data_IF_511569672074
#
_entry.id   IF_511569672074
#
_cell.length_a   1.000
_cell.length_b   1.000
_cell.length_c   1.000
_cell.angle_alpha   90.00
_cell.angle_beta   90.00
_cell.angle_gamma   90.00
#
_symmetry.space_group_name_H-M   'P 1'
#
loop_
_entity.id
_entity.type
_entity.pdbx_description
1 polymer ?
#
# COMPACT_ATOMS: atom_id res chain seq x y z
N UNK A 1 45.16 13.39 -63.53
CA UNK A 1 46.77 12.46 -63.97
C UNK A 1 47.85 13.19 -63.20
N UNK A 2 48.56 12.33 -62.98
CA UNK A 2 48.57 10.75 -62.11
C UNK A 2 49.96 10.79 -61.28
N UNK A 3 49.63 9.82 -60.35
CA UNK A 3 50.94 8.70 -59.82
C UNK A 3 51.83 8.80 -58.73
N UNK A 4 51.68 8.54 -57.65
CA UNK A 4 52.90 7.32 -56.85
C UNK A 4 53.82 8.42 -56.56
N UNK A 5 54.63 7.07 -55.60
CA UNK A 5 54.26 5.98 -55.07
C UNK A 5 55.35 6.25 -53.33
N UNK A 6 55.00 5.50 -52.40
CA UNK A 6 55.44 4.54 -51.57
C UNK A 6 57.03 5.06 -50.85
N UNK A 7 56.98 4.67 -49.62
CA UNK A 7 58.05 3.84 -48.61
C UNK A 7 58.07 4.81 -47.78
N UNK A 8 57.66 3.95 -46.19
CA UNK A 8 57.88 2.50 -45.86
C UNK A 8 57.67 2.36 -44.22
N UNK A 9 57.60 1.13 -43.77
CA UNK A 9 56.82 0.81 -42.63
C UNK A 9 57.99 1.52 -41.31
N UNK A 10 57.47 1.62 -40.38
CA UNK A 10 58.09 1.48 -38.76
C UNK A 10 56.88 1.65 -37.71
N UNK A 11 56.39 0.43 -36.94
CA UNK A 11 55.81 -0.06 -36.20
C UNK A 11 56.19 0.82 -34.65
N UNK A 12 55.05 1.77 -34.51
CA UNK A 12 55.59 1.67 -32.63
C UNK A 12 53.77 2.15 -32.20
N UNK A 13 54.02 0.92 -30.87
CA UNK A 13 52.46 0.95 -30.14
C UNK A 13 52.47 1.93 -29.05
N UNK A 14 51.26 2.93 -28.90
CA UNK A 14 51.14 3.99 -27.31
C UNK A 14 50.42 2.85 -26.56
N UNK A 15 51.65 3.21 -25.08
CA UNK A 15 51.14 2.57 -24.28
C UNK A 15 49.49 3.50 -23.21
N UNK A 16 49.04 2.63 -22.84
CA UNK A 16 47.75 3.24 -22.19
C UNK A 16 47.92 3.80 -20.50
N UNK A 17 47.74 5.18 -20.57
CA UNK A 17 47.75 5.81 -19.22
C UNK A 17 46.04 6.09 -18.79
N UNK A 18 45.68 4.75 -17.63
CA UNK A 18 44.24 4.88 -17.16
C UNK A 18 44.18 5.25 -16.10
N UNK A 19 44.03 6.91 -15.95
CA UNK A 19 43.66 7.37 -14.43
C UNK A 19 42.38 6.79 -13.96
N UNK A 20 42.42 5.99 -12.94
CA UNK A 20 41.17 5.54 -11.85
C UNK A 20 40.59 6.84 -10.94
N UNK A 21 39.13 7.27 -11.32
CA UNK A 21 38.35 7.91 -10.27
C UNK A 21 37.84 7.17 -9.14
N UNK A 22 38.19 7.64 -8.05
CA UNK A 22 37.86 6.96 -6.79
C UNK A 22 36.31 7.09 -6.71
N UNK A 23 35.57 5.78 -6.67
CA UNK A 23 34.39 5.67 -6.66
C UNK A 23 34.21 5.58 -5.20
N UNK A 24 33.48 6.81 -4.75
CA UNK A 24 33.09 6.90 -3.33
C UNK A 24 31.93 5.71 -3.37
N UNK A 25 31.64 4.90 -2.43
CA UNK A 25 30.61 3.99 -3.02
C UNK A 25 29.04 4.61 -1.58
N UNK A 26 28.60 5.36 -2.49
CA UNK A 26 27.44 5.81 -2.47
C UNK A 26 26.43 4.22 -2.42
N UNK A 27 25.73 3.90 -1.44
CA UNK A 27 24.65 2.64 -1.43
C UNK A 27 23.25 3.22 -2.27
N UNK A 28 23.50 2.94 -3.72
CA UNK A 28 22.98 2.54 -4.54
C UNK A 28 21.89 1.37 -3.89
N UNK A 29 20.23 2.20 -3.54
CA UNK A 29 19.53 1.77 -3.33
C UNK A 29 19.02 1.30 -4.06
N UNK A 30 19.93 -0.22 -4.90
CA UNK A 30 19.28 -1.51 -5.89
C UNK A 30 18.16 -2.34 -4.78
N UNK A 31 17.39 -1.21 -4.30
CA UNK A 31 15.96 -2.89 -4.22
C UNK A 31 15.96 -2.91 -5.32
N UNK A 32 15.63 -4.03 -5.61
CA UNK A 32 14.93 -4.32 -6.77
C UNK A 32 13.64 -4.05 -7.28
N UNK A 33 13.34 -3.38 -8.08
CA UNK A 33 11.91 -2.58 -7.97
C UNK A 33 10.84 -3.32 -8.50
N UNK A 34 10.35 -3.78 -6.92
CA UNK A 34 9.38 -4.84 -6.99
C UNK A 34 8.34 -4.07 -8.67
N UNK A 35 7.95 -4.91 -9.32
CA UNK A 35 6.99 -5.30 -10.68
C UNK A 35 5.55 -4.61 -10.22
N UNK A 36 5.86 -2.97 -11.21
CA UNK A 36 3.90 -2.76 -10.61
C UNK A 36 3.18 -3.92 -10.36
N UNK A 37 3.06 -5.06 -11.71
CA UNK A 37 1.55 -6.72 -11.07
C UNK A 37 2.13 -7.10 -9.95
N UNK A 38 3.46 -7.29 -9.19
CA UNK A 38 3.70 -7.67 -8.02
C UNK A 38 3.17 -7.18 -6.86
N UNK A 39 3.34 -5.66 -7.08
CA UNK A 39 2.97 -4.76 -6.13
C UNK A 39 1.51 -4.80 -6.15
N UNK A 40 0.57 -4.58 -7.03
CA UNK A 40 -0.88 -4.81 -7.35
C UNK A 40 -1.01 -5.62 -6.65
N UNK A 41 -0.81 -7.10 -6.81
CA UNK A 41 -0.96 -8.79 -6.51
C UNK A 41 -1.00 -8.93 -4.97
N UNK A 42 0.06 -8.08 -4.25
CA UNK A 42 0.02 -7.75 -2.98
C UNK A 42 -0.97 -7.25 -2.47
N UNK A 43 -0.85 -5.83 -2.74
CA UNK A 43 -1.75 -5.16 -2.61
C UNK A 43 -3.71 -5.39 -2.27
N UNK A 44 -3.62 -6.31 -3.64
CA UNK A 44 -5.25 -7.05 -3.77
C UNK A 44 -5.29 -8.16 -2.35
N UNK A 45 -4.00 -9.39 -2.49
CA UNK A 45 -4.00 -9.91 -1.32
C UNK A 45 -4.00 -9.15 0.28
N UNK A 46 -3.47 -8.53 0.29
CA UNK A 46 -3.83 -7.48 1.56
C UNK A 46 -5.26 -7.62 1.71
N UNK A 47 -5.84 -6.71 0.98
CA UNK A 47 -7.32 -6.11 0.95
C UNK A 47 -8.23 -7.25 1.33
N UNK A 48 -8.20 -8.77 0.46
CA UNK A 48 -8.54 -10.10 0.79
C UNK A 48 -8.72 -10.35 2.20
N UNK A 49 -6.98 -10.35 2.82
CA UNK A 49 -7.29 -10.57 3.80
C UNK A 49 -7.46 -9.99 4.88
N UNK A 50 -7.62 -8.69 5.05
CA UNK A 50 -8.36 -7.40 6.11
C UNK A 50 -9.28 -7.73 5.31
N UNK A 51 -9.70 -7.46 4.63
CA UNK A 51 -11.22 -8.00 4.84
C UNK A 51 -11.73 -9.24 4.85
N UNK A 52 -11.29 -10.53 4.95
CA UNK A 52 -11.96 -11.86 6.09
C UNK A 52 -11.79 -11.32 7.20
N UNK A 53 -10.57 -10.82 7.56
CA UNK A 53 -10.26 -10.56 9.06
C UNK A 53 -11.60 -9.58 10.36
N UNK A 54 -11.34 -8.64 9.33
CA UNK A 54 -12.31 -7.40 9.79
C UNK A 54 -13.81 -7.33 9.68
N UNK A 55 -14.28 -7.71 8.21
CA UNK A 55 -15.05 -7.57 7.88
C UNK A 55 -16.11 -8.48 8.06
N UNK A 56 -16.20 -9.32 8.96
CA UNK A 56 -17.33 -9.79 9.31
C UNK A 56 -17.14 -9.53 11.37
N UNK A 57 -16.33 -8.97 11.53
CA UNK A 57 -16.45 -8.28 13.19
C UNK A 57 -17.53 -7.57 13.99
N UNK A 58 -18.65 -7.15 12.66
CA UNK A 58 -19.31 -6.70 13.58
C UNK A 58 -19.44 -4.95 13.71
N UNK A 59 -18.25 -4.94 12.77
CA UNK A 59 -18.08 -3.45 12.84
C UNK A 59 -17.27 -2.71 13.58
N UNK A 60 -16.34 -1.87 13.27
CA UNK A 60 -15.26 -1.25 14.55
C UNK A 60 -15.60 -0.25 15.25
N UNK A 61 -15.40 -0.07 16.90
CA UNK A 61 -15.68 1.10 17.62
C UNK A 61 -14.58 1.86 17.69
N UNK A 62 -14.95 3.27 17.62
CA UNK A 62 -14.14 4.74 17.70
C UNK A 62 -12.62 3.76 18.60
N UNK A 63 -12.95 3.34 20.07
CA UNK A 63 -11.93 3.06 20.83
C UNK A 63 -10.49 2.06 20.06
N UNK A 64 -11.30 1.64 18.70
CA UNK A 64 -10.03 0.79 18.46
C UNK A 64 -9.25 1.10 17.21
N UNK A 65 -9.68 2.77 16.99
CA UNK A 65 -8.97 3.46 16.19
C UNK A 65 -8.07 4.37 16.55
N UNK A 66 -6.40 5.00 16.22
CA UNK A 66 -6.06 5.98 16.58
C UNK A 66 -6.86 7.08 15.48
N UNK A 67 -7.70 8.21 16.09
CA UNK A 67 -8.51 8.70 15.44
C UNK A 67 -7.85 10.26 15.62
N UNK A 68 -6.67 10.68 16.09
CA UNK A 68 -5.95 11.98 16.58
C UNK A 68 -4.65 12.00 15.02
N UNK A 69 -4.73 12.41 14.81
CA UNK A 69 -3.51 12.47 13.44
C UNK A 69 -2.22 13.26 14.09
N UNK A 70 -2.76 13.73 15.32
CA UNK A 70 -1.05 14.34 16.05
C UNK A 70 -0.50 13.11 17.04
N UNK A 71 -1.57 11.94 17.00
CA UNK A 71 -0.63 10.51 17.88
C UNK A 71 0.33 10.16 16.67
N UNK A 72 -0.52 9.71 15.32
CA UNK A 72 -0.10 9.23 14.41
C UNK A 72 1.75 9.81 13.77
N UNK A 73 1.51 11.35 13.90
CA UNK A 73 2.46 12.11 13.85
C UNK A 73 3.57 11.74 14.86
N UNK A 74 3.28 11.64 16.18
CA UNK A 74 4.05 11.23 17.22
C UNK A 74 4.48 9.81 16.46
N UNK A 75 3.83 8.81 16.69
CA UNK A 75 4.26 7.49 16.03
C UNK A 75 4.94 7.70 14.84
N UNK A 76 4.86 8.39 13.59
CA UNK A 76 6.26 9.01 12.76
C UNK A 76 7.61 8.79 13.20
N UNK A 77 7.75 10.06 13.77
CA UNK A 77 8.55 10.71 14.59
C UNK A 77 9.15 9.74 15.48
N UNK A 78 8.64 8.75 16.16
CA UNK A 78 9.15 7.88 17.33
C UNK A 78 10.30 7.16 16.09
N UNK A 79 9.00 6.50 14.67
CA UNK A 79 9.55 5.34 14.33
C UNK A 79 10.79 6.13 13.04
N UNK A 80 11.06 7.64 12.73
CA UNK A 80 12.45 8.21 12.29
C UNK A 80 13.34 7.78 13.74
N UNK A 81 13.21 8.47 14.74
CA UNK A 81 14.09 8.76 15.55
C UNK A 81 14.80 7.52 16.32
N UNK A 82 14.18 6.24 16.22
CA UNK A 82 14.15 4.26 16.93
C UNK A 82 14.92 4.04 15.47
N UNK A 83 14.82 4.65 14.02
CA UNK A 83 15.72 3.99 12.98
C UNK A 83 17.22 4.66 12.88
N UNK A 84 17.28 6.17 13.02
CA UNK A 84 18.04 6.69 13.06
C UNK A 84 19.11 6.61 14.25
N UNK A 85 18.60 6.02 15.38
CA UNK A 85 19.28 5.65 16.52
C UNK A 85 19.75 4.26 16.54
N UNK A 86 18.82 3.60 15.88
CA UNK A 86 19.89 1.76 15.36
C UNK A 86 20.71 2.50 14.23
N UNK A 87 20.41 3.15 13.42
CA UNK A 87 21.52 3.37 12.54
C UNK A 87 22.96 3.75 13.39
N UNK A 88 23.15 4.92 14.29
CA UNK A 88 24.37 5.31 14.77
C UNK A 88 24.90 4.64 15.66
N UNK A 89 23.78 3.73 17.01
CA UNK A 89 24.23 2.48 17.27
C UNK A 89 24.82 1.60 16.45
N UNK A 90 24.26 0.70 15.18
CA UNK A 90 25.30 0.33 14.39
C UNK A 90 26.45 1.00 14.00
N UNK A 91 26.74 1.99 13.62
CA UNK A 91 27.58 2.41 13.31
C UNK A 91 28.72 2.85 14.23
N UNK A 92 28.31 3.06 15.39
CA UNK A 92 28.97 3.25 17.00
C UNK A 92 30.06 1.87 17.41
N UNK A 93 29.17 0.72 17.03
CA UNK A 93 29.49 -0.88 17.34
C UNK A 93 30.43 -1.03 16.43
N UNK A 94 30.38 -0.82 15.21
CA UNK A 94 31.56 -1.31 14.31
C UNK A 94 32.54 -0.11 14.25
N UNK A 95 32.60 1.15 14.96
CA UNK A 95 33.82 1.72 15.15
C UNK A 95 34.40 1.27 16.12
N UNK A 96 34.13 0.95 17.30
CA UNK A 96 34.68 -0.04 18.66
C UNK A 96 35.00 -1.07 17.87
N UNK A 97 34.74 -1.99 17.70
CA UNK A 97 34.90 -3.47 16.92
C UNK A 97 36.35 -3.38 16.13
N UNK A 98 36.22 -2.32 15.55
CA UNK A 98 37.68 -1.66 14.52
C UNK A 98 38.83 -1.07 15.28
N UNK A 99 38.55 -0.48 16.34
CA UNK A 99 39.06 0.18 17.14
C UNK A 99 40.02 -1.38 18.39
N UNK A 100 39.04 -2.22 18.30
CA UNK A 100 39.68 -3.40 19.28
C UNK A 100 40.36 -4.16 18.46
N UNK A 101 40.32 -4.26 17.04
CA UNK A 101 40.81 -5.07 16.38
C UNK A 101 42.54 -4.28 16.23
N UNK A 102 43.30 -4.25 16.57
CA UNK A 102 44.53 -3.57 16.35
C UNK A 102 45.16 -4.39 15.52
N UNK A 103 46.13 -3.60 15.03
CA UNK A 103 46.99 -4.11 13.67
C UNK A 103 47.66 -5.17 13.88
N UNK A 104 47.14 -6.48 13.42
CA UNK A 104 47.50 -7.63 13.20
C UNK A 104 47.46 -8.76 12.00
N UNK A 105 47.71 -7.76 11.08
CA UNK A 105 48.38 -8.50 9.94
C UNK A 105 48.83 -7.54 8.57
N UNK A 106 49.98 -7.67 8.09
CA UNK A 106 50.80 -6.92 7.18
C UNK A 106 50.00 -6.19 6.44
N UNK A 107 50.69 -4.62 5.79
CA UNK A 107 50.39 -3.93 4.75
C UNK A 107 49.14 -3.24 4.25
N UNK A 108 49.16 -2.28 4.84
CA UNK A 108 48.59 -0.97 2.91
C UNK A 108 49.03 0.37 3.73
N UNK A 109 49.51 1.33 3.55
CA UNK A 109 49.53 2.80 3.58
C UNK A 109 48.24 3.61 3.33
N UNK A 110 47.43 3.84 4.40
CA UNK A 110 45.81 4.61 3.56
C UNK A 110 46.07 5.96 4.17
N UNK A 111 46.04 6.86 2.84
CA UNK A 111 46.35 8.12 3.00
C UNK A 111 44.46 8.62 2.86
N UNK A 112 44.27 9.56 4.46
CA UNK A 112 42.99 10.19 4.03
C UNK A 112 42.55 10.66 5.69
N UNK A 113 42.87 12.27 5.81
CA UNK A 113 43.41 12.81 6.78
C UNK A 113 41.75 13.58 7.14
N UNK A 114 41.40 13.75 8.65
CA UNK A 114 40.45 14.64 9.09
C UNK A 114 39.47 14.15 10.52
N UNK A 115 39.48 13.33 10.86
CA UNK A 115 38.77 12.00 11.84
C UNK A 115 40.44 12.57 12.79
N UNK A 116 40.14 13.33 14.46
CA UNK A 116 41.11 12.66 15.02
C UNK A 116 41.09 11.34 15.94
N UNK A 117 41.98 10.41 15.65
CA UNK A 117 42.26 9.50 15.56
C UNK A 117 42.90 9.53 17.21
N UNK A 118 42.04 9.15 18.01
CA UNK A 118 42.94 8.25 19.17
C UNK A 118 43.39 6.71 19.40
N UNK A 119 44.81 6.73 18.95
CA UNK A 119 45.57 5.83 18.66
C UNK A 119 45.62 5.29 20.30
N UNK A 120 44.67 4.31 20.87
CA UNK A 120 44.62 4.24 22.43
C UNK A 120 45.98 2.71 22.11
N UNK A 121 47.05 2.53 21.68
CA UNK A 121 47.76 1.45 21.85
C UNK A 121 48.07 0.93 23.10
N UNK A 122 48.03 -0.33 23.46
CA UNK A 122 48.47 -0.94 24.55
C UNK A 122 49.28 -1.12 25.23
N UNK A 123 49.10 -0.01 26.65
CA UNK A 123 50.18 -0.34 27.19
C UNK A 123 49.26 0.75 29.03
N UNK A 124 48.71 1.88 28.94
CA UNK A 124 48.36 2.19 30.14
C UNK A 124 46.46 2.04 30.53
N UNK A 125 45.87 0.88 30.40
CA UNK A 125 44.83 0.52 31.85
C UNK A 125 43.59 0.47 31.53
N UNK A 126 43.23 0.67 29.60
CA UNK A 126 42.04 0.67 29.59
C UNK A 126 41.62 -0.85 29.39
N UNK A 127 40.15 -1.64 30.00
CA UNK A 127 40.06 -2.71 29.73
C UNK A 127 39.32 -2.71 28.41
N UNK A 128 39.98 -4.46 28.04
CA UNK A 128 38.93 -5.21 26.66
C UNK A 128 37.83 -5.05 27.31
N UNK A 129 36.98 -4.07 25.62
CA UNK A 129 35.67 -4.17 26.23
C UNK A 129 35.05 -4.99 26.37
N UNK A 130 33.83 -5.64 27.65
CA UNK A 130 33.77 -6.96 27.69
C UNK A 130 33.14 -7.27 26.51
N UNK A 131 33.24 -8.75 26.52
CA UNK A 131 32.37 -9.06 24.67
C UNK A 131 31.08 -8.93 24.55
N UNK A 132 30.52 -9.11 26.23
CA UNK A 132 29.17 -8.89 26.93
C UNK A 132 28.41 -7.54 26.42
N UNK A 133 29.28 -6.57 26.42
CA UNK A 133 28.99 -5.08 26.15
C UNK A 133 28.23 -4.95 24.64
N UNK A 134 29.30 -6.11 23.99
CA UNK A 134 29.52 -5.58 22.35
C UNK A 134 27.90 -6.20 21.98
N UNK A 135 27.52 -7.14 22.35
CA UNK A 135 26.60 -8.16 22.42
C UNK A 135 25.48 -7.33 22.98
N UNK A 136 25.45 -7.16 23.77
CA UNK A 136 23.95 -6.34 24.31
C UNK A 136 24.07 -4.70 23.10
N UNK A 137 25.14 -3.96 23.22
CA UNK A 137 24.80 -3.18 22.40
C UNK A 137 24.02 -3.46 21.33
N UNK A 138 24.69 -5.16 20.37
CA UNK A 138 24.06 -5.77 18.76
C UNK A 138 22.71 -5.72 19.47
N UNK A 139 22.15 -6.30 20.36
CA UNK A 139 20.86 -6.50 20.81
C UNK A 139 19.98 -5.49 21.31
N UNK A 140 20.34 -4.38 21.35
CA UNK A 140 19.58 -2.99 21.72
C UNK A 140 19.13 -2.69 20.06
N UNK A 141 20.28 -2.40 19.74
CA UNK A 141 20.44 -2.02 18.07
C UNK A 141 19.07 -2.65 17.39
N UNK A 142 19.52 -4.16 17.24
CA UNK A 142 18.31 -4.63 16.92
C UNK A 142 16.74 -4.58 17.31
N UNK A 143 16.55 -4.17 18.67
CA UNK A 143 15.29 -3.43 19.44
C UNK A 143 15.13 -2.68 18.77
N UNK A 144 15.72 -1.67 18.32
CA UNK A 144 15.22 -0.72 18.23
C UNK A 144 15.00 0.15 16.29
N UNK A 145 15.37 -1.08 15.97
CA UNK A 145 15.14 -1.19 14.12
C UNK A 145 13.79 -1.87 14.25
N UNK A 146 13.11 -3.06 14.91
CA UNK A 146 12.16 -3.41 15.22
C UNK A 146 11.43 -2.69 15.15
N UNK A 147 11.65 -1.99 16.12
CA UNK A 147 10.40 -1.23 16.82
C UNK A 147 10.19 0.18 15.73
N UNK A 148 11.35 0.35 15.21
CA UNK A 148 10.88 1.43 14.13
C UNK A 148 10.03 0.71 13.13
N UNK A 149 10.41 -0.39 12.60
CA UNK A 149 9.47 -1.44 11.48
C UNK A 149 8.24 -1.66 12.16
N UNK A 150 8.36 -1.89 13.52
CA UNK A 150 6.40 -1.88 14.08
C UNK A 150 6.25 -0.58 13.82
N UNK A 151 6.42 0.35 14.16
CA UNK A 151 5.92 1.91 14.03
C UNK A 151 5.77 1.73 13.00
N UNK A 152 6.20 2.12 11.62
CA UNK A 152 5.61 2.30 10.49
C UNK A 152 4.44 1.51 10.38
N UNK A 153 4.96 0.07 10.13
CA UNK A 153 3.57 -0.76 10.15
C UNK A 153 2.17 -0.10 10.62
N UNK A 154 2.36 -0.32 12.06
CA UNK A 154 1.01 0.13 12.97
C UNK A 154 0.31 1.51 12.68
N UNK A 155 1.45 2.64 11.50
CA UNK A 155 1.13 3.47 10.41
C UNK A 155 0.26 2.69 9.37
N UNK A 156 0.53 2.37 8.61
CA UNK A 156 0.20 1.44 7.47
C UNK A 156 -1.47 0.72 7.59
N UNK A 157 -1.07 0.15 8.78
CA UNK A 157 -2.39 -0.96 9.21
C UNK A 157 -3.87 0.16 9.79
N UNK A 158 -3.41 1.25 10.60
CA UNK A 158 -4.20 2.24 10.96
C UNK A 158 -5.11 2.78 10.31
N UNK A 159 -4.14 3.09 9.14
CA UNK A 159 -4.71 4.00 7.84
C UNK A 159 -6.07 2.90 7.33
N UNK A 160 -5.58 1.55 7.10
CA UNK A 160 -6.55 0.79 6.82
C UNK A 160 -7.76 0.28 7.60
N UNK A 161 -7.42 0.62 9.06
CA UNK A 161 -8.49 0.22 10.20
C UNK A 161 -9.48 1.39 10.05
N UNK A 162 -9.05 2.55 9.70
CA UNK A 162 -9.93 3.91 9.31
C UNK A 162 -10.90 3.53 8.43
N UNK A 163 -10.32 3.21 6.84
CA UNK A 163 -11.00 2.68 6.10
C UNK A 163 -12.51 1.58 6.10
N UNK A 164 -11.98 0.90 7.20
CA UNK A 164 -13.29 0.08 7.41
C UNK A 164 -14.26 0.34 8.36
N UNK A 165 -13.84 1.06 9.64
CA UNK A 165 -14.28 1.87 10.30
C UNK A 165 -15.17 2.90 10.01
N UNK A 166 -14.93 3.77 8.57
CA UNK A 166 -16.11 4.46 8.05
C UNK A 166 -16.67 4.18 7.09
N UNK A 167 -16.28 2.50 6.24
CA UNK A 167 -16.91 2.24 4.98
C UNK A 167 -17.52 1.11 5.78
N UNK A 168 -17.31 0.13 6.56
CA UNK A 168 -18.55 -0.93 7.03
C UNK A 168 -19.71 -0.96 7.52
N UNK A 169 -19.88 0.52 8.36
CA UNK A 169 -21.31 0.72 8.20
C UNK A 169 -22.05 1.24 7.16
N UNK A 170 -21.94 1.42 6.24
CA UNK A 170 -22.33 1.70 5.19
C UNK A 170 -22.64 0.07 4.50
N UNK A 171 -22.66 -0.59 4.93
CA UNK A 171 -23.31 -1.82 4.36
C UNK A 171 -24.53 -2.69 5.14
N UNK A 172 -24.52 -2.30 6.49
CA UNK A 172 -25.07 -2.91 7.44
C UNK A 172 -26.11 -2.53 8.25
N UNK A 173 -27.04 -0.99 7.90
CA UNK A 173 -28.52 -1.02 8.26
C UNK A 173 -28.63 0.40 8.19
N UNK A 174 -27.64 1.42 8.73
CA UNK A 174 -28.17 3.18 8.36
C UNK A 174 -28.03 3.73 7.50
N UNK A 175 -27.14 3.96 6.49
CA UNK A 175 -27.10 3.82 5.02
C UNK A 175 -27.70 3.90 3.58
N UNK A 176 -28.12 2.48 3.22
CA UNK A 176 -28.04 2.34 2.09
C UNK A 176 -29.68 1.48 1.95
N UNK A 177 -30.78 1.34 3.34
CA UNK A 177 -32.34 1.03 2.94
C UNK A 177 -32.95 1.44 4.28
N UNK A 178 -32.66 2.31 4.80
CA UNK A 178 -33.80 1.51 6.01
C UNK A 178 -34.11 2.49 6.05
N UNK A 179 -35.57 3.49 5.54
CA UNK A 179 -36.70 3.83 6.09
C UNK A 179 -37.65 3.08 7.45
N UNK A 180 -37.20 4.19 8.61
CA UNK A 180 -37.24 3.37 10.33
C UNK A 180 -36.52 3.81 10.65
N UNK A 181 -36.75 4.62 11.71
CA UNK A 181 -36.44 4.95 13.15
C UNK A 181 -35.52 5.50 13.70
N UNK A 182 -35.80 6.99 14.14
CA UNK A 182 -34.71 7.41 15.02
C UNK A 182 -34.19 9.11 14.40
N UNK A 183 -35.13 9.56 14.98
CA UNK A 183 -35.21 11.18 15.17
C UNK A 183 -33.99 12.19 14.83
N UNK A 184 -34.73 12.74 13.57
CA UNK A 184 -33.97 13.64 12.80
C UNK A 184 -34.63 14.08 11.07
N UNK A 185 -35.49 15.28 11.41
CA UNK A 185 -36.47 15.78 10.39
C UNK A 185 -35.32 16.35 9.15
N UNK A 186 -35.23 15.30 7.91
CA UNK A 186 -34.37 15.43 6.74
C UNK A 186 -34.68 14.60 5.80
N UNK A 187 -35.78 14.16 5.56
CA UNK A 187 -36.61 13.31 4.33
C UNK A 187 -36.41 13.92 2.84
N UNK A 188 -35.33 14.74 2.73
CA UNK A 188 -35.30 15.54 1.50
C UNK A 188 -34.11 14.52 0.68
N UNK A 189 -34.19 14.49 -0.94
CA UNK A 189 -33.86 14.43 -1.94
C UNK A 189 -31.93 14.87 -1.77
N UNK A 190 -31.00 14.20 -0.74
CA UNK A 190 -29.88 14.30 -0.88
C UNK A 190 -29.11 14.05 -1.93
N UNK A 191 -29.00 14.92 -2.59
CA UNK A 191 -27.76 14.50 -3.85
C UNK A 191 -26.02 14.39 -3.12
N UNK A 192 -26.23 14.58 -2.24
CA UNK A 192 -25.20 14.66 -1.13
C UNK A 192 -24.41 13.46 -0.77
N UNK A 193 -23.20 13.31 -0.86
CA UNK A 193 -22.45 12.34 -0.67
C UNK A 193 -22.53 11.67 0.89
N UNK A 194 -22.27 9.99 0.84
CA UNK A 194 -22.26 10.11 2.44
C UNK A 194 -21.39 10.63 3.19
N UNK A 195 -21.73 11.07 4.58
CA UNK A 195 -21.08 11.56 5.60
C UNK A 195 -20.08 11.26 6.08
N UNK A 196 -20.38 9.88 6.48
CA UNK A 196 -18.77 9.04 6.73
C UNK A 196 -17.95 8.65 5.58
N UNK A 197 -17.91 9.22 4.66
CA UNK A 197 -16.99 8.87 3.09
C UNK A 197 -16.39 10.31 3.14
N UNK A 198 -17.20 11.64 3.72
CA UNK A 198 -16.66 12.80 3.60
C UNK A 198 -15.60 12.82 4.57
N UNK A 199 -16.36 12.45 5.99
CA UNK A 199 -15.18 12.32 7.40
C UNK A 199 -13.97 11.52 7.10
N UNK A 200 -14.02 10.20 6.53
CA UNK A 200 -13.20 9.47 5.65
C UNK A 200 -12.19 10.12 5.25
N UNK A 201 -12.87 11.34 4.20
CA UNK A 201 -11.65 12.24 3.09
C UNK A 201 -11.19 13.20 3.88
N UNK A 202 -11.93 13.98 4.62
CA UNK A 202 -10.98 14.71 5.54
C UNK A 202 -10.13 14.07 6.38
N UNK A 203 -10.11 12.89 7.02
CA UNK A 203 -9.14 11.91 8.30
C UNK A 203 -8.56 11.93 6.95
N UNK A 204 -8.39 11.20 6.13
CA UNK A 204 -6.99 10.72 5.35
C UNK A 204 -5.81 11.36 4.65
N UNK A 205 -6.66 13.00 4.28
CA UNK A 205 -6.15 14.46 4.14
C UNK A 205 -5.06 14.82 5.56
N UNK A 206 -5.69 14.52 6.69
CA UNK A 206 -5.19 14.81 7.97
C UNK A 206 -4.38 14.14 8.15
N UNK A 207 -3.87 12.66 7.81
CA UNK A 207 -3.08 12.15 8.27
C UNK A 207 -1.75 12.27 7.42
N UNK A 208 -2.25 12.70 5.73
CA UNK A 208 -1.40 12.65 4.86
C UNK A 208 -0.14 14.11 5.10
N UNK A 209 -0.78 14.78 5.57
CA UNK A 209 -0.51 15.87 6.44
C UNK A 209 0.55 15.65 7.18
N UNK A 210 -0.11 14.99 8.54
CA UNK A 210 1.20 14.94 9.40
C UNK A 210 2.19 13.55 8.81
N UNK A 211 1.83 12.91 8.07
CA UNK A 211 3.09 11.63 7.63
C UNK A 211 3.77 12.30 6.88
N UNK A 212 3.69 13.56 5.83
CA UNK A 212 4.65 14.11 4.67
C UNK A 212 5.24 15.09 5.83
N UNK A 213 5.12 15.57 7.12
CA UNK A 213 5.67 16.45 7.60
C UNK A 213 6.79 15.69 8.55
N UNK A 214 6.84 14.21 8.94
CA UNK A 214 7.38 13.35 9.69
C UNK A 214 7.63 12.31 9.27
N UNK A 215 7.38 11.90 7.92
CA UNK A 215 7.84 10.56 7.48
C UNK A 215 8.95 10.91 6.39
N UNK A 216 9.55 10.66 5.27
CA UNK A 216 10.75 10.52 4.33
C UNK A 216 9.41 10.18 3.13
N UNK A 217 9.21 10.33 2.30
CA UNK A 217 8.72 10.37 1.09
C UNK A 217 8.22 8.70 0.55
N UNK A 218 9.69 7.92 0.66
CA UNK A 218 9.13 6.01 0.79
C UNK A 218 8.27 5.89 1.58
N UNK A 219 8.55 6.17 2.64
CA UNK A 219 7.44 5.63 3.68
C UNK A 219 6.61 5.96 3.76
N UNK A 220 6.18 7.75 3.24
CA UNK A 220 4.73 8.17 3.65
C UNK A 220 4.07 7.27 2.32
N UNK A 221 4.78 7.20 1.55
CA UNK A 221 4.17 6.61 0.03
C UNK A 221 3.44 5.21 0.35
N UNK A 222 4.76 4.29 1.45
CA UNK A 222 4.20 2.75 2.03
C UNK A 222 3.28 2.76 2.96
N UNK A 223 2.60 3.46 3.77
CA UNK A 223 1.61 4.05 4.63
C UNK A 223 0.28 4.14 3.60
N UNK A 224 0.35 4.68 2.53
CA UNK A 224 -0.73 4.74 1.83
C UNK A 224 -1.07 3.78 0.83
N UNK A 225 -0.11 3.19 0.21
CA UNK A 225 -0.17 2.07 -0.66
C UNK A 225 -1.35 0.97 -0.68
N UNK A 226 -1.99 0.67 -1.96
CA UNK A 226 -2.85 -0.47 -1.95
C UNK A 226 -4.03 0.24 -0.98
N UNK A 227 -4.10 1.37 -0.36
CA UNK A 227 -5.58 2.05 -0.16
C UNK A 227 -6.42 1.69 -1.34
N UNK A 228 -6.18 2.44 -2.58
CA UNK A 228 -7.27 1.98 -3.42
C UNK A 228 -7.80 0.68 -3.51
N UNK A 229 -7.09 -0.17 -3.94
CA UNK A 229 -7.61 -1.99 -3.62
C UNK A 229 -8.55 -2.53 -2.18
N UNK A 230 -7.75 -1.94 -0.83
CA UNK A 230 -8.66 -1.83 0.14
C UNK A 230 -10.22 -1.47 -0.34
N UNK A 231 -10.22 -0.27 -0.32
CA UNK A 231 -11.84 0.54 -0.55
C UNK A 231 -12.56 0.04 -1.56
N UNK A 232 -11.90 -0.27 -2.90
CA UNK A 232 -12.97 -0.91 -3.79
C UNK A 232 -13.39 -2.71 -2.84
N UNK A 233 -12.36 -3.39 -2.32
CA UNK A 233 -12.68 -4.40 -2.10
C UNK A 233 -13.75 -3.93 -0.87
N UNK A 234 -13.92 -3.11 -0.22
CA UNK A 234 -14.89 -3.09 0.91
C UNK A 234 -15.94 -2.66 -0.04
N UNK A 235 -16.30 -1.39 -0.85
CA UNK A 235 -17.30 -0.94 -1.16
C UNK A 235 -18.05 -2.30 -1.94
N UNK A 236 -16.96 -2.67 -2.68
CA UNK A 236 -18.17 -4.33 -3.72
C UNK A 236 -18.10 -5.06 -2.65
N UNK A 237 -17.49 -5.33 -1.69
CA UNK A 237 -18.29 -6.15 -0.70
C UNK A 237 -19.89 -5.74 0.12
N UNK A 238 -19.26 -4.76 0.26
CA UNK A 238 -20.88 -4.30 0.92
C UNK A 238 -22.08 -4.39 -0.11
N UNK A 239 -22.07 -4.59 -0.88
CA UNK A 239 -23.28 -4.91 -1.91
C UNK A 239 -24.52 -5.99 -1.58
N UNK A 240 -23.26 -7.38 -0.38
CA UNK A 240 -23.61 -8.32 -0.14
C UNK A 240 -25.21 -8.13 1.23
N UNK A 241 -24.86 -6.87 1.38
CA UNK A 241 -25.52 -6.31 3.02
C UNK A 241 -26.58 -5.35 2.29
N UNK A 242 -27.06 -4.99 1.25
CA UNK A 242 -27.29 -4.18 0.77
C UNK A 242 -28.86 -4.90 0.45
N UNK A 243 -29.89 -4.17 1.12
CA UNK A 243 -31.12 -5.42 0.83
C UNK A 243 -32.19 -5.17 -0.72
N UNK A 244 -32.16 -3.79 -0.68
CA UNK A 244 -32.33 -3.76 -2.01
C UNK A 244 -31.68 -2.10 -2.88
N UNK A 245 -31.14 -1.85 -4.02
CA UNK A 245 -30.59 -1.62 -5.05
C UNK A 245 -31.70 -0.65 -5.54
N UNK A 246 -31.71 0.76 -5.82
CA UNK A 246 -32.22 1.43 -6.57
C UNK A 246 -31.01 2.23 -7.40
N UNK A 247 -31.53 3.08 -8.37
CA UNK A 247 -30.95 4.27 -8.99
C UNK A 247 -30.40 5.38 -8.28
N UNK A 248 -30.69 5.49 -7.13
CA UNK A 248 -30.27 6.91 -6.40
C UNK A 248 -28.89 6.24 -5.62
N UNK A 249 -29.47 4.42 -5.06
CA UNK A 249 -28.35 4.01 -4.07
C UNK A 249 -27.30 3.84 -5.24
N UNK A 250 -27.25 3.60 -6.35
CA UNK A 250 -26.20 3.41 -7.13
C UNK A 250 -25.27 4.84 -7.79
N UNK A 251 -26.48 5.58 -7.95
CA UNK A 251 -25.40 7.46 -8.12
C UNK A 251 -24.71 7.71 -7.16
N UNK A 252 -25.27 7.53 -5.57
CA UNK A 252 -24.72 7.93 -4.59
C UNK A 252 -23.19 7.21 -4.36
N UNK A 253 -23.22 5.82 -4.23
CA UNK A 253 -22.08 4.91 -4.61
C UNK A 253 -21.02 5.53 -5.37
N UNK A 254 -21.64 6.00 -6.96
CA UNK A 254 -20.65 6.73 -7.50
C UNK A 254 -20.14 8.17 -7.42
N UNK A 255 -20.86 8.82 -6.43
CA UNK A 255 -20.33 9.97 -5.57
C UNK A 255 -19.63 9.79 -4.59
N UNK A 256 -19.45 8.34 -3.71
CA UNK A 256 -18.86 8.14 -2.80
C UNK A 256 -17.32 7.76 -3.23
N UNK A 257 -17.36 7.17 -4.35
CA UNK A 257 -16.37 6.46 -5.01
C UNK A 257 -15.16 7.55 -5.62
N UNK A 258 -16.02 8.62 -6.51
CA UNK A 258 -15.15 9.97 -6.98
C UNK A 258 -14.83 10.42 -5.71
N UNK A 259 -15.21 10.92 -4.69
CA UNK A 259 -15.20 11.66 -3.58
C UNK A 259 -13.18 10.62 -3.27
N UNK A 260 -13.67 9.49 -2.70
CA UNK A 260 -12.38 8.71 -2.65
C UNK A 260 -11.68 8.55 -3.69
N UNK A 261 -12.04 8.44 -4.66
CA UNK A 261 -10.66 8.50 -5.71
C UNK A 261 -9.75 10.19 -5.90
N UNK A 262 -10.91 11.02 -5.89
CA UNK A 262 -10.05 12.02 -5.58
C UNK A 262 -9.45 12.30 -4.47
N UNK A 263 -9.57 12.02 -2.94
CA UNK A 263 -8.94 12.33 -1.97
C UNK A 263 -7.44 11.18 -2.66
N UNK A 264 -7.77 10.06 -2.51
CA UNK A 264 -6.38 9.17 -2.87
C UNK A 264 -5.31 9.91 -4.21
N UNK A 265 -6.06 9.99 -5.12
CA UNK A 265 -5.34 10.61 -6.17
C UNK A 265 -4.11 12.06 -5.80
N UNK A 266 -4.83 12.75 -4.85
CA UNK A 266 -4.25 13.68 -4.38
C UNK A 266 -3.01 13.20 -3.25
N UNK A 267 -3.60 12.50 -2.27
CA UNK A 267 -2.36 11.78 -1.70
C UNK A 267 -1.13 11.15 -2.55
N UNK A 268 -1.75 10.28 -3.15
CA UNK A 268 -0.84 8.85 -3.60
C UNK A 268 0.16 9.78 -5.22
N UNK A 269 -0.72 10.85 -5.83
CA UNK A 269 -0.26 11.31 -7.17
C UNK A 269 -0.25 10.25 -8.14
N UNK A 270 -0.96 9.42 -8.06
CA UNK A 270 -1.07 7.91 -8.73
C UNK A 270 -2.62 7.91 -9.20
N UNK A 271 -3.38 7.26 -10.03
CA UNK A 271 -4.37 7.24 -10.90
C UNK A 271 -5.14 5.94 -10.17
N UNK A 272 -6.48 5.16 -9.44
CA UNK A 272 -6.70 4.43 -8.58
C UNK A 272 -7.94 4.02 -9.41
N UNK A 273 -6.76 2.84 -10.53
CA UNK A 273 -7.84 2.08 -11.06
C UNK A 273 -8.72 0.81 -10.54
N UNK A 274 -8.02 0.82 -9.08
CA UNK A 274 -9.06 -0.14 -8.21
C UNK A 274 -10.63 0.29 -8.32
N UNK A 275 -10.69 1.40 -7.89
CA UNK A 275 -11.37 2.58 -7.49
C UNK A 275 -12.21 2.52 -8.92
N UNK A 276 -12.07 2.68 -10.31
CA UNK A 276 -12.17 2.59 -11.56
C UNK A 276 -13.09 1.39 -11.55
N UNK A 277 -12.82 0.45 -10.63
CA UNK A 277 -12.94 -0.93 -11.35
C UNK A 277 -14.59 -1.44 -10.34
N UNK A 278 -13.93 -0.75 -9.07
CA UNK A 278 -15.63 -0.83 -8.25
C UNK A 278 -16.75 -0.14 -8.94
N UNK A 279 -16.67 1.54 -9.40
CA UNK A 279 -17.28 1.89 -10.20
C UNK A 279 -18.00 1.56 -11.31
N UNK A 280 -17.47 0.43 -11.73
CA UNK A 280 -18.35 -0.31 -13.26
C UNK A 280 -18.70 -1.33 -12.21
N UNK A 281 -18.41 -1.93 -11.35
CA UNK A 281 -19.18 -2.61 -10.59
C UNK A 281 -20.12 -2.47 -10.17
N UNK A 282 -20.68 -1.05 -9.61
CA UNK A 282 -21.82 -0.57 -9.41
C UNK A 282 -22.78 -0.01 -10.44
N UNK A 283 -22.09 -0.08 -11.56
CA UNK A 283 -23.03 0.47 -12.78
C UNK A 283 -23.47 -0.65 -13.47
N UNK A 284 -23.07 -2.37 -13.07
CA UNK A 284 -23.68 -3.28 -13.37
C UNK A 284 -25.27 -3.28 -12.97
N UNK A 285 -25.42 -2.91 -12.04
CA UNK A 285 -26.57 -2.78 -11.76
C UNK A 285 -27.60 -2.11 -12.50
N UNK A 286 -27.29 -1.11 -13.19
CA UNK A 286 -28.25 -0.07 -14.26
C UNK A 286 -28.44 -1.31 -15.26
N UNK A 287 -28.27 -2.74 -15.58
CA UNK A 287 -28.44 -3.65 -16.40
C UNK A 287 -29.00 -4.58 -15.79
N UNK A 288 -29.91 -5.88 -16.77
CA UNK A 288 -30.76 -6.41 -16.73
C UNK A 288 -29.86 -8.10 -16.45
N UNK A 289 -29.72 -8.78 -15.41
CA UNK A 289 -29.38 -9.96 -15.82
C UNK A 289 -28.73 -10.89 -17.22
N UNK A 290 -30.04 -10.33 -17.95
CA UNK A 290 -29.68 -11.49 -18.89
C UNK A 290 -28.47 -10.18 -20.25
N UNK A 291 -28.72 -8.79 -20.09
CA UNK A 291 -27.43 -7.73 -20.34
C UNK A 291 -26.09 -8.30 -19.67
N UNK A 292 -25.83 -8.09 -18.73
CA UNK A 292 -24.78 -8.86 -18.27
C UNK A 292 -24.31 -9.70 -19.04
N UNK A 293 -24.81 -10.92 -19.06
CA UNK A 293 -24.37 -12.03 -19.75
C UNK A 293 -24.31 -11.67 -21.08
N UNK A 294 -24.64 -11.06 -21.59
CA UNK A 294 -24.49 -11.27 -22.91
C UNK A 294 -22.72 -10.22 -22.91
N UNK A 295 -22.79 -9.14 -22.07
CA UNK A 295 -21.82 -8.09 -22.00
C UNK A 295 -20.94 -9.18 -21.59
N UNK A 296 -20.46 -9.86 -21.02
CA UNK A 296 -19.84 -11.57 -20.11
C UNK A 296 -19.58 -11.77 -21.45
N UNK A 297 -20.26 -12.44 -22.19
CA UNK A 297 -20.10 -13.34 -23.74
C UNK A 297 -18.94 -12.06 -24.83
N UNK A 298 -19.74 -11.08 -24.94
CA UNK A 298 -19.36 -10.29 -25.93
C UNK A 298 -17.85 -9.30 -25.87
N UNK A 299 -17.22 -9.27 -24.12
CA UNK A 299 -16.06 -8.77 -24.02
C UNK A 299 -15.43 -9.53 -23.17
N UNK A 300 -15.92 -10.47 -22.85
CA UNK A 300 -15.30 -11.24 -21.39
C UNK A 300 -15.59 -10.91 -20.17
N UNK A 301 -15.04 -11.71 -19.16
CA UNK A 301 -15.31 -11.37 -17.65
C UNK A 301 -14.79 -10.31 -16.95
N UNK A 302 -15.08 -9.26 -16.48
CA UNK A 302 -14.28 -8.12 -16.42
C UNK A 302 -14.43 -8.16 -14.56
N UNK A 303 -15.30 -9.14 -13.76
CA UNK A 303 -15.72 -9.66 -12.22
C UNK A 303 -15.25 -10.96 -12.24
N UNK A 304 -14.96 -11.25 -10.86
CA UNK A 304 -14.92 -12.41 -10.33
C UNK A 304 -16.54 -13.46 -10.90
N UNK A 305 -16.50 -14.82 -10.31
CA UNK A 305 -17.67 -15.18 -10.60
C UNK A 305 -18.69 -14.96 -9.13
N UNK A 306 -18.02 -14.90 -8.28
CA UNK A 306 -18.41 -14.81 -6.88
C UNK A 306 -18.99 -13.39 -6.70
N UNK A 307 -18.56 -12.01 -7.48
CA UNK A 307 -18.90 -10.98 -7.89
C UNK A 307 -20.13 -10.56 -8.73
N UNK A 308 -20.29 -11.16 -9.81
CA UNK A 308 -21.03 -11.63 -10.37
C UNK A 308 -22.44 -12.09 -9.85
N UNK A 309 -22.08 -13.45 -9.29
CA UNK A 309 -23.41 -14.09 -8.62
C UNK A 309 -23.77 -13.40 -7.15
N UNK A 310 -23.01 -12.63 -6.40
CA UNK A 310 -23.65 -11.32 -5.88
C UNK A 310 -24.18 -10.37 -6.31
N UNK A 311 -24.16 -9.92 -7.34
CA UNK A 311 -25.02 -8.53 -8.36
C UNK A 311 -26.36 -9.39 -8.98
N UNK A 312 -26.67 -10.92 -9.12
CA UNK A 312 -27.35 -11.21 -9.33
C UNK A 312 -28.31 -11.46 -8.71
N UNK A 313 -28.10 -11.89 -7.24
CA UNK A 313 -28.52 -11.96 -5.89
C UNK A 313 -29.31 -10.27 -6.05
N UNK A 314 -28.46 -9.57 -5.41
CA UNK A 314 -28.71 -7.76 -5.24
C UNK A 314 -30.32 -7.47 -6.18
N UNK A 315 -29.69 -7.69 -7.58
CA UNK A 315 -30.39 -7.40 -8.35
C UNK A 315 -32.13 -8.19 -8.24
N UNK A 316 -31.80 -9.11 -7.96
CA UNK A 316 -33.17 -10.16 -7.59
C UNK A 316 -33.68 -9.53 -6.52
N UNK A 317 -33.40 -9.62 -4.84
CA UNK A 317 -33.60 -8.75 -4.18
C UNK A 317 -34.42 -7.60 -4.28
N UNK A 318 -33.77 -7.13 -5.75
CA UNK A 318 -34.58 -5.41 -5.54
C UNK A 318 -35.78 -5.18 -6.69
N UNK A 319 -35.72 -6.88 -7.52
CA UNK A 319 -37.10 -6.59 -8.38
C UNK A 319 -38.19 -7.52 -7.30
N UNK A 320 -39.45 -7.33 -7.35
CA UNK A 320 -40.36 -7.45 -6.06
C UNK A 320 -41.29 -8.87 -6.64
N UNK A 321 -41.03 -9.10 -7.76
CA UNK A 321 -41.77 -10.26 -8.50
C UNK A 321 -40.46 -11.59 -9.30
N UNK A 322 -39.02 -11.64 -8.78
CA UNK A 322 -38.19 -12.28 -9.46
C UNK A 322 -38.53 -13.88 -8.93
N UNK A 323 -38.87 -14.97 -10.09
CA UNK A 323 -38.82 -16.31 -9.75
C UNK A 323 -37.88 -16.84 -9.18
N UNK A 324 -37.77 -17.81 -7.93
CA UNK A 324 -36.04 -17.99 -7.93
C UNK A 324 -35.77 -19.15 -9.05
N UNK A 325 -36.56 -19.67 -9.96
CA UNK A 325 -36.13 -20.27 -10.68
C UNK A 325 -34.83 -19.81 -11.84
N UNK A 326 -35.64 -18.53 -12.11
CA UNK A 326 -35.09 -17.73 -12.81
C UNK A 326 -33.75 -16.98 -12.63
N UNK A 327 -33.18 -16.96 -11.69
CA UNK A 327 -31.83 -16.84 -10.82
C UNK A 327 -30.61 -17.91 -10.91
N UNK A 328 -30.58 -19.01 -10.38
CA UNK A 328 -30.96 -20.49 -11.11
C UNK A 328 -30.31 -20.79 -12.39
N UNK A 329 -31.04 -20.15 -13.29
CA UNK A 329 -30.94 -20.21 -14.65
C UNK A 329 -29.66 -19.22 -14.69
N UNK A 330 -29.75 -18.09 -14.53
CA UNK A 330 -28.62 -16.83 -14.55
C UNK A 330 -27.83 -17.64 -14.15
N UNK A 331 -27.50 -18.07 -13.06
CA UNK A 331 -26.42 -18.53 -12.88
C UNK A 331 -25.26 -19.94 -12.99
N UNK A 332 -26.51 -20.74 -13.87
CA UNK A 332 -25.76 -21.85 -14.63
C UNK A 332 -25.48 -21.18 -15.95
N UNK A 333 -26.01 -20.05 -16.38
CA UNK A 333 -25.46 -19.61 -17.18
C UNK A 333 -24.37 -19.46 -17.65
N UNK A 334 -23.99 -18.11 -16.55
CA UNK A 334 -22.79 -18.05 -15.84
C UNK A 334 -21.56 -18.85 -15.74
N UNK A 335 -22.06 -19.45 -15.17
CA UNK A 335 -20.88 -20.76 -14.51
C UNK A 335 -20.28 -21.06 -16.19
N UNK A 336 -21.53 -21.52 -16.89
CA UNK A 336 -21.21 -22.79 -18.59
C UNK A 336 -20.43 -21.12 -19.37
N UNK A 337 -20.80 -20.07 -18.95
CA UNK A 337 -19.85 -19.14 -20.20
C UNK A 337 -18.55 -18.61 -19.58
N UNK A 338 -18.41 -18.97 -18.42
CA UNK A 338 -16.84 -18.51 -17.87
C UNK A 338 -15.95 -20.11 -17.62
N UNK A 339 -16.19 -20.71 -18.07
CA UNK A 339 -16.23 -22.47 -17.82
C UNK A 339 -15.84 -22.43 -19.52
N UNK A 340 -16.68 -22.17 -20.29
CA UNK A 340 -15.94 -21.96 -21.97
C UNK A 340 -14.84 -21.48 -22.02
N UNK A 341 -15.17 -19.89 -21.42
CA UNK A 341 -13.99 -18.81 -21.59
C UNK A 341 -12.82 -19.26 -21.25
N UNK A 342 -12.44 -20.09 -19.78
CA UNK A 342 -11.88 -20.41 -18.96
C UNK A 342 -11.14 -21.70 -19.73
N UNK A 343 -11.78 -22.52 -20.90
CA UNK A 343 -11.18 -23.46 -21.78
C UNK A 343 -10.44 -22.64 -22.84
N UNK A 344 -10.55 -21.93 -23.43
CA UNK A 344 -9.98 -21.07 -24.44
C UNK A 344 -9.06 -19.99 -24.17
N UNK A 345 -8.36 -20.01 -23.27
CA UNK A 345 -6.79 -19.03 -22.72
C UNK A 345 -5.58 -20.14 -23.07
#
# INVERSE_FOLDING_TARGET
>A
MDLENKGGDAQRQPSHGGGKSSSTLKRDDTVEEESPEEVRRRNVKEAEMLASNLGESGGLTQHEIIADAAQLKCLAQLHESTEWLAHRLTAFTADLLLQHRGPQDGAYPAVGAGVPRISVTNVDGIPELPEQLIKSLHQLTAAFDELANTCLLVLHLEVRVQCFYYLLPMGGGSGVGGGGGGGGTGALTSQEPDPMVLELSRVLCAIDEAMASSLQARKSKYVFEGLGHLIAKILTSSTQFVARIDEECIRRMCRNIFILQQTLTNITLARETALDHAKHYFQLFYLTPDEILNGVMEKGAEFSELEYMNAFQLIQRSRQSADPTSIQRHMQRLSDILGEVGVTV
#
